data_IF_201209084347
#
_entry.id   IF_201209084347
#
_cell.length_a   1.000
_cell.length_b   1.000
_cell.length_c   1.000
_cell.angle_alpha   90.00
_cell.angle_beta   90.00
_cell.angle_gamma   90.00
#
_symmetry.space_group_name_H-M   'P 1'
#
loop_
_entity.id
_entity.type
_entity.pdbx_description
1 polymer ?
#
# COMPACT_ATOMS: atom_id res chain seq x y z
N UNK A 1 -18.59 -0.14 11.23
CA UNK A 1 -17.16 -0.13 11.19
C UNK A 1 -16.67 -0.98 10.99
N UNK A 2 -15.67 -1.67 9.83
CA UNK A 2 -15.25 -2.88 10.11
C UNK A 2 -14.41 -2.98 11.30
N UNK A 3 -14.00 -3.96 11.60
CA UNK A 3 -12.98 -4.00 12.98
C UNK A 3 -11.52 -4.12 12.58
N UNK A 4 -11.67 -5.28 11.31
CA UNK A 4 -10.51 -5.57 10.40
C UNK A 4 -10.05 -4.90 9.25
N UNK A 5 -9.01 -3.79 9.77
CA UNK A 5 -8.55 -2.96 8.59
C UNK A 5 -7.78 -3.95 7.67
N UNK A 6 -7.30 -5.08 7.65
CA UNK A 6 -6.64 -6.02 6.66
C UNK A 6 -7.88 -6.47 5.58
N UNK A 7 -8.81 -6.91 6.29
CA UNK A 7 -10.22 -7.59 5.48
C UNK A 7 -10.32 -6.33 4.67
N UNK A 8 -10.34 -4.93 5.40
CA UNK A 8 -11.15 -4.00 4.26
C UNK A 8 -9.61 -3.37 3.19
N UNK A 9 -8.77 -3.74 3.31
CA UNK A 9 -7.49 -3.38 2.26
C UNK A 9 -7.89 -4.43 0.98
N UNK A 10 -8.04 -5.79 1.64
CA UNK A 10 -8.24 -6.69 0.49
C UNK A 10 -9.58 -6.63 -0.12
N UNK A 11 -10.68 -5.82 1.20
CA UNK A 11 -11.88 -5.83 0.27
C UNK A 11 -11.49 -4.74 -0.88
N UNK A 12 -10.89 -3.64 -0.71
CA UNK A 12 -10.81 -2.65 -1.73
C UNK A 12 -10.07 -2.79 -2.87
N UNK A 13 -8.73 -3.57 -3.02
CA UNK A 13 -7.96 -4.30 -3.57
C UNK A 13 -8.97 -5.88 -4.72
N UNK A 14 -9.63 -6.32 -4.14
CA UNK A 14 -10.14 -7.00 -4.47
C UNK A 14 -12.15 -6.34 -5.61
N UNK A 15 -12.61 -4.87 -5.30
CA UNK A 15 -13.36 -4.63 -5.91
C UNK A 15 -13.18 -4.52 -7.69
N UNK A 16 -14.26 -4.94 -7.95
CA UNK A 16 -14.47 -4.74 -10.04
C UNK A 16 -14.63 -3.26 -10.23
N UNK A 17 -14.04 -3.01 -11.58
CA UNK A 17 -14.19 -1.92 -12.11
C UNK A 17 -15.39 -1.38 -12.05
N UNK A 18 -16.09 -0.53 -11.68
CA UNK A 18 -16.88 -0.36 -11.18
C UNK A 18 -18.05 -0.07 -10.32
N UNK A 19 -17.26 -1.05 -9.36
CA UNK A 19 -17.84 -1.34 -7.84
C UNK A 19 -18.83 -1.98 -7.58
N UNK A 20 -19.51 -3.24 -8.87
CA UNK A 20 -20.42 -3.79 -8.82
C UNK A 20 -19.92 -5.11 -7.87
N UNK A 21 -19.24 -5.38 -7.79
CA UNK A 21 -18.77 -6.79 -7.02
C UNK A 21 -17.29 -6.91 -6.65
N UNK A 22 -17.11 -7.75 -5.96
CA UNK A 22 -16.03 -8.67 -5.69
C UNK A 22 -14.63 -9.25 -6.70
N UNK A 23 -13.38 -9.04 -7.40
CA UNK A 23 -12.86 -9.94 -8.35
C UNK A 23 -12.71 -11.17 -8.04
N UNK A 24 -13.02 -12.08 -8.76
CA UNK A 24 -12.02 -13.83 -8.46
C UNK A 24 -10.94 -14.00 -8.00
N UNK A 25 -10.94 -14.73 -6.89
CA UNK A 25 -9.63 -14.91 -6.06
C UNK A 25 -8.57 -15.04 -7.20
N UNK A 26 -8.09 -15.48 -8.21
CA UNK A 26 -7.54 -15.15 -9.17
C UNK A 26 -6.57 -14.26 -10.11
N UNK A 27 -8.08 -13.36 -9.79
CA UNK A 27 -7.31 -11.67 -10.50
C UNK A 27 -6.81 -11.08 -9.37
N UNK A 28 -7.23 -11.16 -8.14
CA UNK A 28 -7.14 -9.82 -7.51
C UNK A 28 -5.56 -10.34 -6.67
N UNK A 29 -5.29 -11.61 -6.84
CA UNK A 29 -4.01 -11.94 -6.29
C UNK A 29 -2.66 -11.64 -6.96
N UNK A 30 -2.77 -10.98 -8.55
CA UNK A 30 -1.51 -10.26 -9.08
C UNK A 30 -2.03 -8.77 -8.69
N UNK A 31 -2.66 -8.05 -8.42
CA UNK A 31 -3.02 -6.60 -7.63
C UNK A 31 -1.77 -6.91 -6.87
N UNK A 32 -2.09 -7.89 -5.52
CA UNK A 32 -1.95 -7.90 -4.34
C UNK A 32 -0.38 -8.42 -4.46
N UNK A 33 0.48 -9.18 -5.73
CA UNK A 33 1.87 -9.27 -5.54
C UNK A 33 2.45 -8.22 -6.29
N UNK A 34 1.66 -7.47 -7.18
CA UNK A 34 2.32 -6.19 -7.35
C UNK A 34 2.06 -5.11 -6.49
N UNK A 35 1.19 -4.80 -5.92
CA UNK A 35 1.54 -4.21 -4.32
C UNK A 35 2.82 -4.36 -3.19
N UNK A 36 2.95 -5.91 -3.19
CA UNK A 36 4.14 -6.76 -2.84
C UNK A 36 5.11 -5.90 -3.24
N UNK A 37 5.55 -6.14 -4.33
CA UNK A 37 6.73 -5.76 -4.86
C UNK A 37 6.56 -4.62 -4.81
N UNK A 38 6.00 -3.41 -5.18
CA UNK A 38 6.48 -1.91 -4.73
C UNK A 38 6.30 -1.87 -3.35
N UNK A 39 6.35 -2.55 -2.51
CA UNK A 39 6.37 -2.48 -1.14
C UNK A 39 7.57 -2.56 -0.83
N UNK A 40 8.20 -3.98 -1.48
CA UNK A 40 9.16 -4.04 -1.22
C UNK A 40 10.27 -3.20 -2.00
N UNK A 41 10.37 -2.52 -2.71
CA UNK A 41 11.02 -1.29 -3.56
C UNK A 41 11.05 -0.28 -2.91
N UNK A 42 10.12 0.04 -2.12
CA UNK A 42 9.75 1.06 -0.96
C UNK A 42 10.89 1.07 -0.18
N UNK A 43 10.58 -0.13 0.39
CA UNK A 43 11.05 -0.96 2.16
C UNK A 43 13.06 -0.45 1.26
N UNK A 44 13.33 -1.05 -0.16
CA UNK A 44 14.45 -1.01 -0.14
C UNK A 44 15.05 0.49 -0.27
N UNK A 45 14.36 1.26 -1.22
CA UNK A 45 14.40 2.45 -1.26
C UNK A 45 14.74 3.23 0.06
N UNK A 46 13.64 3.35 0.76
CA UNK A 46 13.70 4.20 1.85
C UNK A 46 15.12 3.70 2.91
N UNK A 47 14.99 2.21 2.97
CA UNK A 47 16.18 1.42 3.97
C UNK A 47 17.63 2.20 3.07
N UNK A 48 17.93 1.97 1.83
CA UNK A 48 19.08 2.98 1.72
C UNK A 48 19.11 3.92 0.52
N UNK A 49 18.30 4.47 1.18
CA UNK A 49 18.23 5.98 0.35
C UNK A 49 19.42 7.09 1.10
N UNK A 50 20.23 6.57 1.63
CA UNK A 50 21.29 7.59 2.36
C UNK A 50 22.60 6.63 2.40
N UNK A 51 22.64 5.56 1.91
CA UNK A 51 24.03 4.81 1.54
C UNK A 51 24.71 5.20 0.05
N UNK A 52 26.21 4.45 0.03
CA UNK A 52 26.39 4.66 -1.21
C UNK A 52 25.87 3.30 -2.07
N UNK A 53 26.07 4.04 -3.50
CA UNK A 53 25.52 3.20 -4.84
C UNK A 53 26.22 2.30 -5.03
N UNK A 54 27.93 1.81 -4.55
CA UNK A 54 28.45 1.21 -4.70
C UNK A 54 27.99 -0.27 -3.44
N UNK A 55 27.26 -1.50 -3.81
CA UNK A 55 27.48 -2.43 -2.94
C UNK A 55 28.34 -2.60 -1.98
N UNK A 56 29.63 -2.49 -2.10
CA UNK A 56 30.96 -2.65 -1.52
C UNK A 56 30.65 -1.93 -0.51
N UNK A 57 30.73 -0.45 -0.78
CA UNK A 57 30.81 0.25 0.26
C UNK A 57 29.60 0.57 1.24
N UNK A 58 28.95 -0.49 1.45
CA UNK A 58 27.88 -0.33 2.27
C UNK A 58 28.17 -1.34 3.90
N UNK A 59 27.92 -0.40 4.75
CA UNK A 59 28.22 -1.15 5.70
C UNK A 59 27.43 -2.29 6.60
N UNK A 60 28.24 -3.22 7.17
CA UNK A 60 27.82 -4.60 7.83
C UNK A 60 26.38 -4.11 8.49
N UNK A 61 27.04 -3.18 9.03
CA UNK A 61 25.77 -2.80 10.20
C UNK A 61 24.64 -2.57 9.75
N UNK A 62 24.80 -2.14 8.47
CA UNK A 62 23.18 -1.27 8.08
C UNK A 62 22.83 -2.48 6.71
N UNK A 63 23.41 -3.66 6.44
CA UNK A 63 22.80 -4.43 5.97
C UNK A 63 22.43 -5.69 7.02
N UNK A 64 23.05 -5.85 7.98
CA UNK A 64 22.35 -6.67 9.36
C UNK A 64 20.89 -5.73 10.02
N UNK A 65 20.99 -4.73 10.23
CA UNK A 65 19.61 -3.66 10.47
C UNK A 65 19.02 -3.88 9.32
N UNK A 66 18.78 -4.50 8.34
CA UNK A 66 17.97 -4.34 6.99
C UNK A 66 17.44 -5.56 7.10
N UNK A 67 18.11 -6.43 7.40
CA UNK A 67 17.99 -8.10 7.40
C UNK A 67 16.67 -8.11 8.72
N UNK A 68 17.00 -7.50 9.81
CA UNK A 68 16.46 -7.17 10.66
C UNK A 68 14.68 -6.69 10.38
N UNK A 69 14.72 -5.40 9.98
CA UNK A 69 13.77 -4.77 9.76
C UNK A 69 13.07 -5.91 8.39
N UNK A 70 13.93 -6.19 7.30
CA UNK A 70 12.88 -7.31 6.49
C UNK A 70 12.40 -7.98 7.35
N UNK A 71 12.68 -8.87 8.12
CA UNK A 71 12.21 -9.93 8.92
C UNK A 71 10.73 -9.74 10.00
N UNK A 72 11.08 -8.03 10.45
CA UNK A 72 10.03 -7.67 11.31
C UNK A 72 8.54 -7.28 10.16
N UNK A 73 9.00 -6.73 9.08
CA UNK A 73 7.82 -6.48 8.62
C UNK A 73 7.43 -7.12 7.31
N UNK A 74 8.52 -7.43 6.63
CA UNK A 74 7.75 -8.27 4.77
C UNK A 74 8.06 -10.07 5.43
N UNK A 75 8.33 -10.65 6.53
CA UNK A 75 8.26 -12.32 7.03
C UNK A 75 7.01 -12.59 7.04
N UNK A 76 6.26 -13.63 7.05
CA UNK A 76 4.92 -14.32 6.71
C UNK A 76 4.60 -14.64 8.93
N UNK A 77 4.96 -14.21 9.31
CA UNK A 77 4.94 -14.78 11.25
C UNK A 77 4.32 -13.67 11.80
N UNK A 78 4.03 -12.54 11.07
CA UNK A 78 3.84 -10.81 11.54
C UNK A 78 2.44 -10.59 11.26
N UNK A 79 1.84 -9.86 11.87
CA UNK A 79 0.71 -9.35 11.91
C UNK A 79 0.77 -7.72 10.74
N UNK A 80 2.03 -7.88 9.79
CA UNK A 80 1.82 -6.95 8.95
C UNK A 80 0.91 -7.26 7.93
N UNK A 81 0.87 -5.61 7.88
CA UNK A 81 0.06 -5.55 6.05
C UNK A 81 1.01 -6.54 4.79
N UNK A 82 1.94 -6.60 4.68
CA UNK A 82 2.82 -7.37 3.74
C UNK A 82 3.23 -9.19 3.87
N UNK A 83 3.00 -9.18 5.42
CA UNK A 83 2.92 -10.71 5.66
C UNK A 83 1.51 -10.83 5.58
N UNK A 84 0.92 -10.41 5.56
CA UNK A 84 -0.75 -10.59 5.57
C UNK A 84 -0.67 -11.01 3.80
N UNK A 85 -0.06 -9.97 3.07
CA UNK A 85 -0.40 -9.65 1.24
C UNK A 85 0.31 -10.78 0.98
N UNK A 86 1.34 -11.81 1.67
CA UNK A 86 1.90 -12.84 1.52
C UNK A 86 1.09 -13.98 1.82
N UNK A 87 0.56 -14.17 2.45
CA UNK A 87 -0.38 -15.55 3.24
C UNK A 87 -1.00 -15.20 1.95
N UNK A 88 -2.16 -14.13 1.75
CA UNK A 88 -3.05 -14.29 0.98
C UNK A 88 -3.39 -14.15 -0.78
N UNK A 89 -1.24 -14.51 -1.11
CA UNK A 89 -1.18 -14.90 -2.41
C UNK A 89 -0.63 -16.47 -2.47
N UNK A 90 -0.49 -16.65 -1.22
CA UNK A 90 -0.56 -18.05 -0.77
C UNK A 90 -1.35 -18.80 -0.78
N UNK A 91 -2.51 -18.33 -0.36
CA UNK A 91 -3.97 -18.67 -0.37
C UNK A 91 -4.24 -18.73 -2.03
N UNK A 92 -4.33 -17.72 -2.83
CA UNK A 92 -4.04 -17.14 -3.68
C UNK A 92 -3.81 -18.66 -5.54
N UNK A 93 -2.71 -19.11 -4.67
CA UNK A 93 -2.21 -20.01 -5.46
C UNK A 93 -1.97 -21.22 -5.55
N UNK A 94 -2.84 -21.52 -3.84
CA UNK A 94 -3.45 -22.64 -3.31
C UNK A 94 -4.92 -23.08 -3.87
N UNK A 95 -5.92 -22.09 -4.54
CA UNK A 95 -7.02 -21.95 -5.02
C UNK A 95 -6.80 -22.11 -6.45
N UNK A 96 -5.62 -21.71 -6.69
CA UNK A 96 -5.46 -22.29 -8.77
C UNK A 96 -4.81 -23.70 -8.63
N UNK A 97 -4.07 -24.13 -7.56
CA UNK A 97 -3.77 -25.72 -7.07
C UNK A 97 -4.87 -26.67 -5.95
N UNK A 98 -5.67 -26.77 -6.49
CA UNK A 98 -6.40 -27.70 -5.99
C UNK A 98 -6.32 -28.08 -4.60
N UNK A 99 -7.15 -27.31 -3.11
CA UNK A 99 -7.24 -28.17 -2.38
C UNK A 99 -8.41 -27.87 -1.18
N UNK A 100 -8.04 -29.40 -0.63
CA UNK A 100 -9.22 -30.25 0.07
C UNK A 100 -9.68 -29.45 1.33
N UNK A 101 -9.39 -27.79 2.29
CA UNK A 101 -9.61 -27.37 3.13
C UNK A 101 -10.58 -26.51 2.61
N UNK A 102 -11.07 -25.90 3.66
CA UNK A 102 -12.32 -24.88 3.74
C UNK A 102 -11.47 -23.75 4.09
N UNK A 103 -11.69 -22.70 2.86
CA UNK A 103 -11.13 -21.88 2.56
C UNK A 103 -11.22 -20.51 3.65
N UNK A 104 -9.88 -20.11 4.31
CA UNK A 104 -9.70 -19.11 5.48
C UNK A 104 -10.80 -17.40 4.55
N UNK A 105 -10.27 -17.43 3.18
CA UNK A 105 -11.08 -16.59 2.87
C UNK A 105 -11.90 -16.86 1.58
N UNK A 106 -12.77 -16.47 1.35
CA UNK A 106 -13.90 -16.49 0.45
C UNK A 106 -14.41 -15.53 -0.30
N UNK A 107 -15.08 -15.56 -1.58
CA UNK A 107 -16.33 -14.61 -1.85
C UNK A 107 -17.15 -15.79 -1.95
N UNK A 108 -18.87 -14.67 -1.52
CA UNK A 108 -19.89 -15.59 -2.37
C UNK A 108 -19.75 -15.71 -3.36
N UNK A 109 -21.19 -16.44 -3.98
CA UNK A 109 -21.07 -16.89 -5.62
C UNK A 109 -21.69 -15.76 -6.11
N UNK A 110 -22.20 -14.86 -5.63
CA UNK A 110 -22.81 -13.73 -6.20
C UNK A 110 -22.01 -12.12 -6.39
N UNK A 111 -20.62 -12.68 -5.62
CA UNK A 111 -19.53 -11.94 -5.40
C UNK A 111 -20.12 -10.59 -5.00
N UNK A 112 -21.10 -10.36 -3.91
CA UNK A 112 -21.17 -9.50 -3.01
C UNK A 112 -20.53 -9.13 -1.51
N UNK A 113 -20.23 -10.35 -1.04
CA UNK A 113 -19.69 -10.46 0.20
C UNK A 113 -18.21 -11.14 0.14
N UNK A 114 -17.19 -10.80 0.49
CA UNK A 114 -16.03 -11.24 1.01
C UNK A 114 -16.16 -11.56 2.28
N UNK A 115 -15.60 -13.09 2.69
CA UNK A 115 -16.00 -13.57 3.64
C UNK A 115 -14.28 -14.19 4.32
N UNK A 116 -14.01 -13.65 5.59
CA UNK A 116 -12.49 -13.98 6.61
C UNK A 116 -12.73 -14.41 7.40
N UNK A 117 -12.02 -15.23 8.09
CA UNK A 117 -12.28 -16.24 9.18
C UNK A 117 -14.05 -15.87 10.09
N UNK A 118 -14.73 -15.64 9.22
CA UNK A 118 -16.28 -15.67 9.68
C UNK A 118 -16.59 -13.83 10.13
N UNK A 119 -15.50 -13.26 9.71
CA UNK A 119 -15.79 -11.49 9.55
C UNK A 119 -16.55 -11.47 7.86
N UNK A 120 -17.45 -10.69 7.73
CA UNK A 120 -18.18 -10.59 6.70
C UNK A 120 -18.09 -9.35 6.11
N UNK A 121 -17.84 -8.70 5.01
CA UNK A 121 -17.42 -7.54 4.48
C UNK A 121 -18.84 -7.64 3.20
N UNK A 122 -19.51 -7.27 3.18
CA UNK A 122 -20.35 -6.65 2.10
C UNK A 122 -20.31 -5.44 1.15
N UNK A 123 -20.40 -5.47 -0.04
CA UNK A 123 -19.34 -4.50 -1.02
C UNK A 123 -20.90 -3.07 -0.82
N UNK A 124 -21.68 -3.72 -0.64
CA UNK A 124 -22.56 -2.19 -0.16
C UNK A 124 -22.32 -1.08 1.24
N UNK A 125 -22.24 -2.38 1.98
CA UNK A 125 -21.70 -1.82 3.23
C UNK A 125 -20.53 -1.44 3.32
N UNK A 126 -19.29 -1.76 2.55
CA UNK A 126 -18.12 -1.71 2.54
C UNK A 126 -17.97 0.10 1.45
N UNK A 127 -18.55 0.25 0.33
CA UNK A 127 -18.94 1.17 -0.28
C UNK A 127 -19.34 2.58 0.75
N UNK A 128 -20.69 2.40 1.68
CA UNK A 128 -21.14 3.04 2.76
C UNK A 128 -20.43 3.55 3.41
N UNK A 129 -19.55 2.53 3.87
CA UNK A 129 -18.56 2.95 5.06
C UNK A 129 -17.41 4.09 4.31
N UNK A 130 -17.09 3.36 2.98
CA UNK A 130 -15.90 4.89 2.07
C UNK A 130 -16.29 5.77 1.60
N UNK A 131 -17.84 5.88 1.36
CA UNK A 131 -18.35 6.87 1.14
C UNK A 131 -18.88 7.99 2.49
N UNK A 132 -18.91 7.60 3.57
CA UNK A 132 -18.68 8.20 4.47
C UNK A 132 -17.53 9.01 5.17
N UNK A 133 -16.20 7.66 5.41
CA UNK A 133 -15.38 8.55 4.97
C UNK A 133 -14.87 9.66 4.07
N UNK A 134 -15.45 9.32 2.83
CA UNK A 134 -15.30 10.54 1.76
C UNK A 134 -15.72 11.64 2.14
N UNK A 135 -16.61 11.94 2.79
CA UNK A 135 -17.79 13.08 3.33
C UNK A 135 -16.85 13.15 4.72
N UNK A 136 -16.36 12.40 5.54
CA UNK A 136 -15.87 13.32 6.62
C UNK A 136 -14.04 13.90 6.03
N UNK A 137 -13.64 13.80 5.13
CA UNK A 137 -12.72 13.89 4.52
C UNK A 137 -12.85 15.40 3.49
N UNK A 138 -14.09 15.16 3.07
CA UNK A 138 -14.44 16.59 2.06
C UNK A 138 -15.17 17.58 3.07
N UNK A 139 -15.21 17.23 4.21
CA UNK A 139 -15.86 18.48 5.68
C UNK A 139 -14.55 19.08 6.21
N UNK A 140 -13.23 18.04 6.21
CA UNK A 140 -12.38 18.61 7.13
C UNK A 140 -11.12 19.15 6.18
N UNK A 141 -11.54 19.08 5.31
CA UNK A 141 -10.96 19.75 3.56
C UNK A 141 -11.85 21.34 3.34
N UNK A 142 -12.92 21.14 3.74
CA UNK A 142 -13.41 22.56 3.30
C UNK A 142 -13.32 23.45 4.76
N UNK A 143 -12.62 22.78 5.99
CA UNK A 143 -12.20 23.59 7.14
C UNK A 143 -10.75 23.72 6.62
N UNK A 144 -10.12 23.28 5.98
CA UNK A 144 -8.64 23.47 5.87
C UNK A 144 -8.52 24.97 5.13
N UNK A 145 -9.89 24.54 3.93
CA UNK A 145 -9.34 25.81 2.62
C UNK A 145 -10.12 26.56 2.91
N UNK A 146 -10.97 26.95 4.12
CA UNK A 146 -11.46 28.08 4.13
C UNK A 146 -13.30 28.04 3.67
N UNK A 147 -13.40 26.67 3.24
CA UNK A 147 -14.82 26.69 2.84
C UNK A 147 -15.00 26.72 1.04
N UNK A 148 -13.46 26.63 0.79
CA UNK A 148 -13.31 26.55 -0.94
C UNK A 148 -12.86 25.27 -1.26
N UNK A 149 -13.05 24.36 -0.51
CA UNK A 149 -12.89 23.00 -1.03
C UNK A 149 -13.88 22.25 -2.20
N UNK A 150 -14.88 22.62 -2.45
CA UNK A 150 -15.87 22.46 -3.55
C UNK A 150 -15.59 22.92 -4.88
N UNK A 151 -14.79 24.02 -4.83
CA UNK A 151 -14.06 24.50 -6.03
C UNK A 151 -12.56 24.05 -6.42
N UNK A 152 -12.00 23.69 -5.43
CA UNK A 152 -10.51 22.98 -5.46
C UNK A 152 -10.66 22.15 -5.80
N UNK A 153 -11.42 20.76 -5.27
CA UNK A 153 -10.98 19.93 -4.56
C UNK A 153 -11.51 19.01 -6.58
N UNK A 154 -12.55 19.63 -7.19
CA UNK A 154 -12.71 18.54 -8.58
C UNK A 154 -12.02 19.40 -9.31
N UNK A 155 -11.11 20.21 -9.09
CA UNK A 155 -10.33 21.04 -9.96
C UNK A 155 -8.90 20.89 -9.78
N UNK A 156 -8.79 20.23 -8.49
CA UNK A 156 -7.43 19.23 -8.31
C UNK A 156 -7.21 17.99 -9.04
N UNK A 157 -6.32 18.56 -10.02
CA UNK A 157 -6.01 17.36 -10.84
C UNK A 157 -4.22 16.65 -10.08
N UNK A 158 -5.49 15.82 -9.59
CA UNK A 158 -4.29 14.63 -9.16
C UNK A 158 -3.22 14.03 -9.51
N UNK A 159 -3.21 13.73 -10.76
CA UNK A 159 -1.74 13.52 -11.58
C UNK A 159 -0.88 14.37 -11.60
N UNK A 160 -1.49 15.75 -11.17
CA UNK A 160 -0.08 16.81 -10.93
C UNK A 160 0.27 16.75 -9.48
N UNK A 161 -0.59 16.46 -8.55
CA UNK A 161 0.53 16.17 -6.75
C UNK A 161 1.96 15.71 -7.01
N UNK A 162 3.02 16.10 -7.50
CA UNK A 162 4.29 15.57 -7.28
C UNK A 162 4.14 15.08 -5.57
N UNK A 163 5.03 14.19 -5.70
CA UNK A 163 5.49 14.03 -4.30
C UNK A 163 6.83 13.97 -4.24
N UNK A 164 7.56 15.34 -4.92
CA UNK A 164 8.95 16.28 -4.47
C UNK A 164 9.16 15.80 -2.87
N UNK A 165 9.03 14.82 -2.20
CA UNK A 165 10.09 14.65 -1.10
C UNK A 165 11.51 14.21 -1.55
N UNK A 166 12.15 14.31 -2.94
CA UNK A 166 13.33 14.80 -3.12
C UNK A 166 13.41 16.13 -3.09
N UNK A 167 14.41 16.63 -1.38
CA UNK A 167 14.88 17.76 -1.42
C UNK A 167 15.95 17.90 -2.48
N UNK A 168 16.12 18.92 -3.38
CA UNK A 168 16.78 19.30 -4.19
C UNK A 168 17.92 19.65 -3.74
N UNK A 169 19.06 18.52 -3.63
CA UNK A 169 20.44 19.21 -3.26
C UNK A 169 21.41 19.36 -4.36
N UNK A 170 20.80 20.07 -5.65
CA UNK A 170 21.44 20.74 -6.46
C UNK A 170 21.18 21.96 -6.74
N UNK A 171 20.30 22.38 -5.66
CA UNK A 171 20.33 24.19 -5.49
C UNK A 171 21.21 24.48 -4.59
N UNK A 172 22.04 23.50 -3.75
CA UNK A 172 23.30 24.55 -3.05
C UNK A 172 24.26 25.23 -4.02
N UNK A 173 24.37 26.33 -4.19
CA UNK A 173 25.59 27.22 -4.89
C UNK A 173 27.01 26.48 -4.55
N UNK A 174 27.77 25.93 -5.31
CA UNK A 174 29.02 25.56 -5.61
C UNK A 174 29.93 27.07 -4.85
N UNK A 175 29.91 26.77 -3.46
CA UNK A 175 31.46 27.79 -3.31
C UNK A 175 32.14 27.24 -4.17
N UNK A 176 32.78 28.48 -4.93
CA UNK A 176 33.89 28.37 -5.61
C UNK A 176 35.27 28.15 -4.85
N UNK A 177 35.90 27.14 -4.54
CA UNK A 177 37.85 26.69 -4.25
C UNK A 177 38.22 26.97 -4.71
N UNK A 178 39.08 28.53 -5.05
CA UNK A 178 40.09 28.91 -5.76
C UNK A 178 40.86 28.20 -5.08
N UNK A 179 42.13 27.29 -5.73
CA UNK A 179 43.43 26.82 -5.86
C UNK A 179 44.59 28.15 -4.98
N UNK A 180 44.62 27.65 -3.76
CA UNK A 180 46.01 28.49 -3.17
C UNK A 180 47.01 27.35 -3.33
N UNK A 181 47.48 27.69 -4.02
CA UNK A 181 49.18 27.09 -3.97
C UNK A 181 49.99 28.09 -2.93
N UNK A 182 50.33 27.71 -2.08
CA UNK A 182 52.04 27.66 -1.62
C UNK A 182 52.16 26.79 -0.92
#
# INVERSE_FOLDING_TARGET
MYANALLCFFAATAIRQGGEGFQPAGVFTATVAAMLWMLRLFFLEDSFSDMPLNVEDIPVEKMEWFSEQHAQWLSVDRFTVAATMINWMAYGKGHRNKTMATPTVRWTDDYETLVHNGEHVRIHEFQRAAYRVKLKTDEVMGTLFGGQWSTIGPNMDLRSIRDDMAVDILSIPAMSAEPRYY
#
